data_IF_044604529499
#
_entry.id   IF_044604529499
#
_cell.length_a   1.000
_cell.length_b   1.000
_cell.length_c   1.000
_cell.angle_alpha   90.00
_cell.angle_beta   90.00
_cell.angle_gamma   90.00
#
_symmetry.space_group_name_H-M   'P 1'
#
loop_
_entity.id
_entity.type
_entity.pdbx_description
1 polymer ?
#
# COMPACT_ATOMS: atom_id res chain seq x y z
N UNK A 1 -16.33 -19.18 1.71
CA UNK A 1 -16.03 -17.87 2.38
C UNK A 1 -16.35 -16.96 3.44
N UNK A 2 -17.76 -17.77 4.01
CA UNK A 2 -18.19 -17.43 4.95
C UNK A 2 -18.18 -17.66 6.31
N UNK A 3 -17.35 -18.44 6.75
CA UNK A 3 -16.43 -19.09 8.36
C UNK A 3 -15.03 -18.23 7.72
N UNK A 4 -14.36 -17.42 7.11
CA UNK A 4 -13.07 -16.56 6.70
C UNK A 4 -14.16 -15.20 7.35
N UNK A 5 -15.22 -14.61 6.51
CA UNK A 5 -15.87 -13.59 6.88
C UNK A 5 -15.97 -13.82 8.59
N UNK A 6 -16.53 -14.35 9.00
CA UNK A 6 -17.07 -14.69 10.52
C UNK A 6 -15.47 -14.40 11.72
N UNK A 7 -14.60 -15.03 10.89
CA UNK A 7 -13.22 -14.54 11.73
C UNK A 7 -12.82 -13.07 11.63
N UNK A 8 -12.82 -13.22 10.43
CA UNK A 8 -12.17 -11.82 10.04
C UNK A 8 -13.25 -10.56 10.80
N UNK A 9 -14.40 -10.34 10.50
CA UNK A 9 -15.56 -9.94 11.90
C UNK A 9 -15.03 -10.03 13.36
N UNK A 10 -14.90 -10.81 13.66
CA UNK A 10 -14.17 -11.09 14.91
C UNK A 10 -13.15 -10.72 15.57
N UNK A 11 -11.75 -10.96 14.58
CA UNK A 11 -10.84 -10.37 14.77
C UNK A 11 -11.04 -8.79 14.78
N UNK A 12 -11.64 -8.51 13.64
CA UNK A 12 -11.68 -7.02 13.35
C UNK A 12 -12.27 -5.65 14.79
N UNK A 13 -12.96 -6.81 15.51
CA UNK A 13 -13.47 -6.16 17.02
C UNK A 13 -12.75 -5.89 17.56
N UNK A 14 -11.74 -6.95 18.18
CA UNK A 14 -10.66 -6.68 18.46
C UNK A 14 -9.41 -5.86 18.42
N UNK A 15 -8.46 -5.82 16.56
CA UNK A 15 -7.95 -5.10 15.75
C UNK A 15 -8.04 -3.54 15.31
N UNK A 16 -9.60 -3.50 15.49
CA UNK A 16 -9.48 -2.05 15.17
C UNK A 16 -9.40 -1.18 16.09
N UNK A 17 -9.08 0.22 15.57
CA UNK A 17 -8.71 1.31 16.77
C UNK A 17 -9.11 1.66 18.13
N UNK A 18 -8.31 1.71 19.23
CA UNK A 18 -7.38 1.50 18.88
C UNK A 18 -7.26 -0.01 19.25
N UNK A 19 -6.17 -0.51 18.96
CA UNK A 19 -5.73 -2.22 19.02
C UNK A 19 -5.60 -2.61 19.77
N UNK A 20 -6.47 -3.88 20.35
CA UNK A 20 -6.08 -4.72 21.58
C UNK A 20 -5.46 -5.53 21.52
N UNK A 21 -5.31 -6.82 19.95
CA UNK A 21 -4.92 -7.85 19.76
C UNK A 21 -4.55 -7.14 18.24
N UNK A 22 -2.84 -7.72 17.80
CA UNK A 22 -2.31 -7.71 16.02
C UNK A 22 -2.41 -8.91 15.64
N UNK A 23 -3.10 -8.90 14.35
CA UNK A 23 -3.75 -10.10 13.47
C UNK A 23 -2.23 -11.24 13.12
N UNK A 24 -0.90 -10.82 13.43
CA UNK A 24 0.43 -11.15 12.93
C UNK A 24 0.78 -11.75 11.69
N UNK A 25 1.97 -12.10 10.89
CA UNK A 25 1.83 -12.80 10.12
C UNK A 25 0.85 -14.02 9.64
N UNK A 26 0.52 -14.68 10.63
CA UNK A 26 -0.38 -16.11 10.94
C UNK A 26 -1.77 -15.81 10.26
N UNK A 27 -2.14 -14.48 10.59
CA UNK A 27 -3.50 -13.94 9.46
C UNK A 27 -3.00 -13.79 8.43
N UNK A 28 -2.02 -13.24 8.30
CA UNK A 28 -2.11 -12.26 6.67
C UNK A 28 -1.76 -13.48 5.72
N UNK A 29 -1.07 -15.09 5.94
CA UNK A 29 -0.53 -15.95 5.46
C UNK A 29 -1.99 -17.25 5.43
N UNK A 30 -2.78 -17.26 6.44
CA UNK A 30 -4.16 -17.61 6.54
C UNK A 30 -5.17 -17.08 5.39
N UNK A 31 -5.42 -15.68 5.80
CA UNK A 31 -6.44 -15.07 4.48
C UNK A 31 -5.42 -15.27 3.01
N UNK A 32 -4.66 -15.15 2.50
CA UNK A 32 -3.89 -15.10 1.54
C UNK A 32 -4.01 -16.13 0.89
N UNK A 33 -3.81 -17.69 1.69
CA UNK A 33 -3.78 -18.65 1.53
C UNK A 33 -5.30 -19.08 1.09
N UNK A 34 -6.05 -18.76 1.46
CA UNK A 34 -7.64 -19.20 1.43
C UNK A 34 -8.30 -18.16 0.45
N UNK A 35 -7.66 -16.89 0.06
CA UNK A 35 -8.27 -16.48 -0.97
C UNK A 35 -8.01 -16.94 -2.22
N UNK A 36 -6.30 -17.07 -2.50
CA UNK A 36 -6.09 -17.73 -3.61
C UNK A 36 -6.19 -19.29 -3.81
N UNK A 37 -6.55 -20.55 -2.62
CA UNK A 37 -7.01 -21.90 -2.63
C UNK A 37 -8.22 -21.36 -3.57
N UNK A 38 -9.51 -20.41 -3.40
CA UNK A 38 -10.99 -20.39 -3.63
C UNK A 38 -10.67 -19.50 -5.00
N UNK A 39 -9.64 -18.61 -5.43
CA UNK A 39 -9.86 -18.49 -6.78
C UNK A 39 -9.03 -19.13 -7.88
N UNK A 40 -8.61 -20.17 -6.83
CA UNK A 40 -8.08 -20.91 -8.35
C UNK A 40 -8.93 -22.00 -8.65
N UNK A 41 -9.14 -23.20 -7.14
CA UNK A 41 -10.40 -23.71 -7.42
C UNK A 41 -11.78 -23.27 -8.27
N UNK A 42 -11.84 -21.96 -8.03
CA UNK A 42 -12.83 -21.63 -8.24
C UNK A 42 -13.17 -20.85 -9.76
N UNK A 43 -12.05 -21.20 -10.27
CA UNK A 43 -11.27 -20.88 -11.62
C UNK A 43 -11.64 -19.09 -12.01
N UNK A 44 -11.70 -18.46 -10.71
CA UNK A 44 -11.75 -16.87 -11.44
C UNK A 44 -10.84 -15.61 -10.42
N UNK A 45 -9.76 -16.48 -10.55
CA UNK A 45 -8.41 -16.06 -10.22
C UNK A 45 -8.05 -14.50 -10.94
N UNK A 46 -8.58 -14.34 -12.06
CA UNK A 46 -8.59 -12.91 -12.42
C UNK A 46 -9.18 -12.04 -11.78
N UNK A 47 -10.52 -12.28 -12.13
CA UNK A 47 -11.31 -11.28 -11.29
C UNK A 47 -10.90 -11.39 -9.63
N UNK A 48 -10.57 -12.02 -9.17
CA UNK A 48 -9.81 -11.94 -7.57
C UNK A 48 -8.84 -11.24 -7.64
N UNK A 49 -8.07 -10.97 -8.80
CA UNK A 49 -6.59 -10.14 -8.83
C UNK A 49 -7.10 -8.57 -8.96
N UNK A 50 -7.98 -8.14 -9.72
CA UNK A 50 -8.79 -7.24 -9.71
C UNK A 50 -9.35 -6.13 -8.29
N UNK A 51 -10.45 -7.87 -7.10
CA UNK A 51 -10.47 -7.58 -6.03
C UNK A 51 -8.61 -6.92 -4.99
N UNK A 52 -7.59 -7.36 -5.72
CA UNK A 52 -6.52 -6.79 -4.83
C UNK A 52 -5.49 -5.62 -5.88
N UNK A 53 -6.60 -4.92 -6.32
CA UNK A 53 -5.67 -3.78 -6.96
C UNK A 53 -4.77 -2.84 -5.82
N UNK A 54 -5.38 -2.62 -4.93
CA UNK A 54 -4.78 -1.85 -3.63
C UNK A 54 -3.90 -2.63 -3.30
N UNK A 55 -3.98 -4.04 -2.90
CA UNK A 55 -2.17 -4.51 -2.52
C UNK A 55 -1.12 -4.70 -3.67
N UNK A 56 -1.91 -4.84 -4.78
CA UNK A 56 -0.47 -4.84 -6.03
C UNK A 56 -0.62 -3.77 -6.34
N UNK A 57 -0.84 -1.82 -6.04
CA UNK A 57 -0.74 -1.30 -6.23
C UNK A 57 0.67 -0.89 -4.76
N UNK A 58 0.33 -0.95 -3.38
CA UNK A 58 1.71 -0.79 -2.69
C UNK A 58 2.34 -2.23 -3.34
N UNK A 59 2.67 -3.50 -3.81
CA UNK A 59 3.85 -4.14 -4.35
C UNK A 59 4.45 -3.36 -5.27
N UNK A 60 3.84 -3.22 -6.70
CA UNK A 60 4.63 -2.45 -7.06
C UNK A 60 5.24 -1.44 -6.72
N UNK A 61 4.82 -0.53 -6.07
CA UNK A 61 5.46 0.90 -5.22
C UNK A 61 6.63 0.49 -4.71
N UNK A 62 6.74 -0.46 -4.03
CA UNK A 62 7.37 -1.08 -2.56
C UNK A 62 8.49 -1.69 -3.71
N UNK A 63 8.38 -2.26 -4.71
CA UNK A 63 9.43 -3.15 -5.85
C UNK A 63 11.08 -2.47 -5.68
N UNK A 64 11.19 -0.62 -5.65
CA UNK A 64 12.78 -0.54 -5.83
C UNK A 64 12.98 -0.89 -4.22
N UNK A 65 12.43 -0.88 -3.11
CA UNK A 65 12.76 -1.23 -1.69
C UNK A 65 13.46 -2.61 -1.71
N UNK A 66 12.25 -3.51 -1.94
CA UNK A 66 11.66 -4.82 -2.12
C UNK A 66 13.19 -5.51 -2.71
N UNK A 67 13.73 -5.32 -4.35
CA UNK A 67 15.01 -5.36 -4.87
C UNK A 67 15.42 -5.21 -4.34
N UNK A 68 16.15 -3.76 -3.71
CA UNK A 68 17.12 -3.39 -2.76
C UNK A 68 17.67 -2.16 -4.10
N UNK A 69 16.84 -1.90 -4.68
CA UNK A 69 17.54 -0.45 -5.58
C UNK A 69 17.11 0.39 -4.93
N UNK A 70 16.69 1.11 -3.89
CA UNK A 70 16.95 2.04 -2.50
C UNK A 70 16.62 0.85 -1.18
N UNK A 71 17.57 1.49 -0.52
CA UNK A 71 17.79 0.89 1.01
C UNK A 71 16.34 0.75 1.37
N UNK A 72 16.30 0.03 2.58
CA UNK A 72 14.64 -0.68 3.23
C UNK A 72 15.50 -0.77 4.52
N UNK A 73 14.85 0.23 5.27
CA UNK A 73 14.02 -0.08 6.59
C UNK A 73 13.62 -0.99 7.15
N UNK A 74 13.78 -1.68 8.08
CA UNK A 74 13.28 -3.06 8.87
C UNK A 74 11.34 -3.10 8.96
N UNK A 75 11.30 -1.46 9.47
CA UNK A 75 10.17 -1.07 9.67
C UNK A 75 9.75 0.23 8.53
N UNK A 76 8.72 0.06 7.80
CA UNK A 76 8.00 1.14 7.19
C UNK A 76 6.96 1.60 7.17
N UNK A 77 6.19 1.30 8.30
CA UNK A 77 5.19 2.09 8.39
C UNK A 77 5.19 3.71 8.94
N UNK A 78 4.13 4.49 8.95
CA UNK A 78 4.24 6.09 9.06
C UNK A 78 4.72 6.31 10.47
N UNK A 79 5.67 7.16 10.73
CA UNK A 79 6.11 8.47 11.94
C UNK A 79 5.03 9.03 12.89
N UNK A 80 5.00 8.61 14.01
CA UNK A 80 3.29 9.26 14.57
C UNK A 80 4.37 10.09 15.53
N UNK A 81 3.40 11.69 15.23
CA UNK A 81 4.07 12.65 16.53
C UNK A 81 3.27 12.39 17.59
N UNK A 82 4.01 12.36 18.88
CA UNK A 82 3.57 11.76 19.91
C UNK A 82 2.33 13.24 20.61
N UNK A 83 3.04 14.54 20.01
CA UNK A 83 2.15 15.87 20.81
C UNK A 83 1.13 16.01 19.97
N UNK A 84 0.91 16.01 18.81
CA UNK A 84 -0.27 16.34 17.38
C UNK A 84 -1.15 15.28 17.76
N UNK A 85 -0.84 13.46 17.93
CA UNK A 85 -1.31 12.35 17.57
C UNK A 85 -1.38 11.72 15.99
N UNK A 86 -0.38 12.92 15.23
CA UNK A 86 -0.55 12.53 13.54
C UNK A 86 0.35 11.78 13.38
N UNK A 87 0.07 11.63 12.18
CA UNK A 87 1.24 10.41 11.31
C UNK A 87 1.87 10.87 10.53
N UNK A 88 2.93 10.90 9.83
CA UNK A 88 3.83 11.82 9.38
C UNK A 88 4.44 10.30 8.00
N UNK A 89 4.93 10.81 7.19
CA UNK A 89 5.94 9.74 6.11
C UNK A 89 7.17 9.37 6.89
N UNK A 90 7.04 8.35 6.56
CA UNK A 90 8.30 7.26 7.35
C UNK A 90 9.99 7.38 6.36
N UNK A 91 10.61 8.27 6.79
CA UNK A 91 12.17 7.69 5.89
C UNK A 91 13.24 6.94 6.18
N UNK A 92 13.36 6.53 4.86
CA UNK A 92 14.60 6.52 4.83
C UNK A 92 16.08 7.17 4.04
N UNK A 93 17.18 6.57 4.98
CA UNK A 93 18.46 7.28 4.91
C UNK A 93 19.25 6.81 3.93
N UNK A 94 20.03 7.66 3.01
CA UNK A 94 20.57 6.54 2.28
C UNK A 94 21.96 6.52 2.44
N UNK A 95 22.99 5.60 2.77
CA UNK A 95 24.13 5.54 3.39
C UNK A 95 25.17 6.70 3.16
N UNK A 96 25.30 6.99 1.66
CA UNK A 96 25.69 7.95 1.04
C UNK A 96 24.98 9.07 0.53
N UNK A 97 24.96 10.25 0.72
CA UNK A 97 24.28 11.32 0.03
C UNK A 97 24.76 11.66 -1.61
N UNK A 98 23.48 11.80 -2.35
CA UNK A 98 23.58 11.71 -3.57
C UNK A 98 24.04 13.23 -4.28
N UNK A 99 24.52 13.23 -4.86
CA UNK A 99 24.76 14.53 -5.70
C UNK A 99 24.12 14.96 -7.03
N UNK A 100 24.06 15.98 -6.80
CA UNK A 100 22.27 16.45 -8.19
C UNK A 100 22.92 16.29 -9.58
N UNK A 101 24.30 15.41 -9.78
CA UNK A 101 24.72 15.05 -11.24
C UNK A 101 24.37 13.24 -11.62
N UNK A 102 23.94 12.78 -10.35
CA UNK A 102 23.83 11.40 -10.81
C UNK A 102 22.11 11.76 -11.58
N UNK A 103 22.45 10.00 -12.68
CA UNK A 103 20.75 9.76 -13.00
C UNK A 103 19.87 9.17 -12.17
N UNK A 104 20.36 9.02 -10.92
CA UNK A 104 19.08 8.49 -9.52
C UNK A 104 18.85 9.91 -9.24
N UNK A 105 19.23 11.19 -9.27
CA UNK A 105 18.95 12.13 -8.47
C UNK A 105 17.91 13.13 -9.34
N UNK A 106 18.24 12.52 -10.57
CA UNK A 106 17.19 13.10 -11.63
C UNK A 106 15.84 12.62 -11.53
N UNK A 107 15.83 10.98 -11.34
CA UNK A 107 15.04 10.27 -11.21
C UNK A 107 13.97 10.35 -10.29
N UNK A 108 14.73 10.84 -9.27
CA UNK A 108 14.46 11.11 -7.72
C UNK A 108 13.33 12.42 -7.60
N UNK A 109 13.96 13.60 -8.33
CA UNK A 109 13.27 14.59 -8.51
C UNK A 109 12.02 14.77 -8.96
N UNK A 110 11.86 13.69 -10.53
CA UNK A 110 11.08 13.60 -11.22
C UNK A 110 9.92 12.73 -10.50
N UNK A 111 10.08 11.38 -9.87
CA UNK A 111 9.12 10.90 -8.64
C UNK A 111 8.88 12.14 -7.53
N UNK A 112 9.35 13.12 -7.46
CA UNK A 112 8.91 14.21 -5.76
C UNK A 112 7.93 15.03 -6.53
N UNK A 113 8.59 15.96 -8.17
CA UNK A 113 7.69 16.73 -8.57
C UNK A 113 6.36 15.89 -9.00
N UNK A 114 6.29 14.62 -9.16
CA UNK A 114 4.96 14.05 -9.35
C UNK A 114 3.97 13.26 -8.06
N UNK A 115 5.00 13.45 -7.03
CA UNK A 115 4.22 13.88 -5.60
C UNK A 115 4.24 12.57 -5.10
N UNK A 116 5.29 12.05 -5.69
CA UNK A 116 4.89 10.18 -5.34
C UNK A 116 5.98 10.23 -4.28
N UNK A 117 7.17 10.62 -4.19
CA UNK A 117 8.07 10.57 -2.87
C UNK A 117 8.28 11.49 -2.34
N UNK A 118 8.20 11.89 -1.02
CA UNK A 118 9.15 13.11 -0.38
C UNK A 118 10.32 12.82 -0.23
N UNK A 119 11.55 13.49 -0.30
CA UNK A 119 12.99 14.25 -0.25
C UNK A 119 13.20 14.58 0.53
N UNK A 120 14.18 13.82 1.24
CA UNK A 120 15.21 14.86 2.33
C UNK A 120 16.80 15.19 1.71
N UNK A 121 16.41 16.56 2.46
CA UNK A 121 17.91 17.04 1.82
C UNK A 121 18.63 17.64 2.81
N UNK A 122 19.67 18.03 2.61
CA UNK A 122 20.80 18.53 3.36
C UNK A 122 20.48 19.92 3.30
N UNK A 123 21.37 20.78 4.27
CA UNK A 123 21.95 22.15 4.09
C UNK A 123 22.56 22.31 2.75
N UNK A 124 23.25 21.43 2.15
CA UNK A 124 24.48 21.47 0.83
C UNK A 124 23.44 21.39 -0.20
N UNK A 125 21.85 21.00 -0.19
CA UNK A 125 21.11 20.41 -1.08
C UNK A 125 20.98 19.32 -2.05
N UNK A 126 22.45 18.33 -0.94
CA UNK A 126 22.36 17.18 -1.22
C UNK A 126 21.06 15.92 -1.05
N UNK A 127 20.98 14.95 -1.49
CA UNK A 127 19.41 13.99 -1.12
C UNK A 127 20.42 13.18 -0.17
N UNK A 128 19.63 13.08 1.01
CA UNK A 128 20.00 12.30 1.95
C UNK A 128 19.30 11.19 2.24
N UNK A 129 17.70 10.74 1.94
CA UNK A 129 16.82 10.17 2.19
C UNK A 129 15.58 10.30 1.32
N UNK A 130 14.92 9.29 1.11
CA UNK A 130 13.58 9.71 0.93
C UNK A 130 12.28 8.94 1.44
N UNK A 131 11.03 9.11 1.30
CA UNK A 131 9.97 8.42 2.25
C UNK A 131 10.12 7.41 1.83
N UNK A 132 9.34 5.95 2.66
CA UNK A 132 9.57 4.64 2.24
C UNK A 132 8.58 4.66 1.47
N UNK A 133 8.47 3.34 0.52
CA UNK A 133 7.79 3.24 -0.51
C UNK A 133 6.51 2.32 -0.30
N UNK A 134 5.44 2.85 0.85
CA UNK A 134 4.46 2.41 0.80
C UNK A 134 3.24 3.09 0.52
N UNK A 135 2.22 1.86 0.26
CA UNK A 135 0.70 3.21 0.22
C UNK A 135 0.48 3.73 1.72
N UNK A 136 0.63 3.49 2.36
CA UNK A 136 0.70 4.23 3.53
C UNK A 136 1.13 5.61 3.43
N UNK A 137 2.36 5.72 3.44
CA UNK A 137 2.89 6.62 3.38
C UNK A 137 2.95 7.48 1.83
N UNK A 138 2.87 6.81 1.16
CA UNK A 138 2.15 7.57 -0.28
C UNK A 138 1.11 8.41 0.07
N UNK A 139 -0.17 7.88 0.49
CA UNK A 139 -1.33 8.47 1.19
C UNK A 139 -1.01 9.59 2.07
N UNK A 140 0.23 9.89 3.26
CA UNK A 140 0.60 10.86 4.21
C UNK A 140 1.10 11.75 2.76
N UNK A 141 1.90 11.60 2.05
CA UNK A 141 2.74 12.81 1.19
C UNK A 141 1.09 13.43 0.47
N UNK A 142 0.29 12.72 0.39
CA UNK A 142 -0.76 13.37 -0.17
C UNK A 142 -1.68 14.63 0.65
N UNK A 143 -1.57 14.21 1.68
CA UNK A 143 -2.32 14.37 2.67
C UNK A 143 -1.31 14.88 4.32
N UNK A 144 -0.51 16.05 3.90
CA UNK A 144 0.74 15.87 4.93
C UNK A 144 0.02 16.71 6.65
N UNK A 145 0.57 16.18 7.53
CA UNK A 145 0.44 16.53 8.66
C UNK A 145 -1.61 16.48 9.26
N UNK A 146 -2.45 16.13 8.40
CA UNK A 146 -3.14 15.98 8.46
C UNK A 146 -4.36 14.03 9.40
N UNK A 147 -4.09 13.71 9.31
CA UNK A 147 -4.60 12.36 9.34
C UNK A 147 -3.76 11.61 10.55
N UNK A 148 -4.39 11.22 11.47
CA UNK A 148 -4.74 9.98 12.46
C UNK A 148 -4.42 8.68 12.01
N UNK A 149 -4.28 7.99 12.93
CA UNK A 149 -4.01 6.12 12.70
C UNK A 149 -5.26 5.74 12.15
N UNK A 150 -6.28 6.46 13.05
CA UNK A 150 -7.97 6.01 12.82
C UNK A 150 -8.27 6.32 11.15
N UNK A 151 -7.93 7.72 10.89
CA UNK A 151 -8.83 8.02 9.63
C UNK A 151 -7.90 7.53 8.54
N UNK A 152 -6.43 7.57 8.26
CA UNK A 152 -5.43 6.52 7.65
C UNK A 152 -6.14 5.28 7.27
N UNK A 153 -6.30 4.45 8.09
CA UNK A 153 -6.67 3.20 8.08
C UNK A 153 -8.13 3.19 7.39
N UNK A 154 -9.65 4.31 7.46
CA UNK A 154 -10.63 4.73 7.12
C UNK A 154 -10.27 5.03 5.89
N UNK A 155 -9.26 6.08 5.07
CA UNK A 155 -8.67 6.27 3.88
C UNK A 155 -8.58 4.70 3.27
N UNK A 156 -7.58 3.96 3.46
CA UNK A 156 -7.34 2.60 2.73
C UNK A 156 -8.44 1.68 2.53
N UNK A 157 -9.42 1.67 4.52
CA UNK A 157 -10.43 0.81 3.95
C UNK A 157 -11.17 1.46 2.69
N UNK A 158 -11.52 2.61 2.51
CA UNK A 158 -12.20 3.37 1.68
C UNK A 158 -11.80 3.02 0.13
N UNK A 159 -10.40 3.36 -0.03
CA UNK A 159 -9.43 2.94 -1.19
C UNK A 159 -9.75 1.48 -1.56
N UNK A 160 -9.88 0.65 -0.46
CA UNK A 160 -10.17 -0.67 -1.17
C UNK A 160 -11.58 -1.21 -1.66
N UNK A 161 -12.96 -0.21 -0.90
CA UNK A 161 -14.22 -0.75 -0.97
C UNK A 161 -14.19 -0.03 -2.93
N UNK A 162 -13.82 1.10 -2.85
CA UNK A 162 -13.98 2.13 -3.64
C UNK A 162 -13.60 1.17 -5.35
N UNK A 163 -12.06 0.66 -5.21
CA UNK A 163 -11.15 0.10 -6.27
C UNK A 163 -12.42 -1.50 -6.47
N UNK A 164 -12.85 -2.34 -5.62
CA UNK A 164 -13.72 -3.64 -5.07
C UNK A 164 -14.94 -2.85 -6.27
N UNK A 165 -15.67 -1.83 -5.89
CA UNK A 165 -16.55 -1.42 -6.42
C UNK A 165 -16.36 -0.94 -7.89
N UNK A 166 -15.41 0.15 -8.17
CA UNK A 166 -15.29 0.22 -10.07
C UNK A 166 -14.56 -1.28 -10.29
N UNK A 167 -13.42 -1.84 -9.79
CA UNK A 167 -12.76 -2.62 -10.65
C UNK A 167 -13.58 -3.73 -10.39
N UNK A 168 -13.85 -4.24 -9.51
CA UNK A 168 -14.72 -5.58 -9.59
C UNK A 168 -16.15 -5.15 -10.26
N UNK A 169 -17.26 -4.46 -9.99
CA UNK A 169 -18.36 -4.58 -10.12
C UNK A 169 -18.19 -4.27 -11.81
N UNK A 170 -17.65 -2.73 -12.15
CA UNK A 170 -17.86 -2.16 -13.20
C UNK A 170 -17.50 -3.23 -14.14
N UNK A 171 -16.31 -3.97 -14.04
CA UNK A 171 -15.23 -4.89 -14.99
C UNK A 171 -16.56 -5.64 -15.27
N UNK A 172 -16.65 -6.61 -14.26
CA UNK A 172 -17.03 -7.35 -14.42
C UNK A 172 -18.74 -7.44 -15.20
N UNK A 173 -19.25 -6.83 -14.73
CA UNK A 173 -20.22 -6.38 -15.90
C UNK A 173 -20.54 -5.81 -16.46
N UNK A 174 -19.91 -4.78 -17.26
CA UNK A 174 -19.78 -3.76 -17.99
C UNK A 174 -18.79 -3.80 -19.24
N UNK A 175 -17.61 -4.46 -18.56
CA UNK A 175 -16.11 -4.66 -19.78
C UNK A 175 -15.80 -5.71 -19.97
N UNK A 176 -17.03 -7.04 -19.35
CA UNK A 176 -16.50 -8.38 -19.17
C UNK A 176 -15.78 -8.55 -20.58
N UNK A 177 -16.48 -8.53 -21.69
CA UNK A 177 -15.91 -8.58 -23.37
C UNK A 177 -14.82 -7.88 -23.62
N UNK A 178 -13.92 -7.48 -22.90
CA UNK A 178 -12.61 -6.53 -22.92
C UNK A 178 -11.40 -7.58 -22.22
N UNK A 179 -12.44 -7.88 -20.83
CA UNK A 179 -10.94 -8.57 -19.87
C UNK A 179 -11.14 -10.53 -20.07
N UNK A 180 -12.50 -11.05 -20.30
CA UNK A 180 -13.18 -12.23 -20.70
C UNK A 180 -13.18 -12.56 -21.93
N UNK A 181 -12.46 -13.77 -22.13
CA UNK A 181 -12.39 -14.69 -23.87
C UNK A 181 -13.99 -14.59 -24.82
N UNK A 182 -14.05 -13.99 -25.21
CA UNK A 182 -15.79 -14.01 -25.71
C UNK A 182 -16.21 -15.68 -26.01
N UNK A 183 -15.47 -16.08 -25.95
CA UNK A 183 -15.16 -18.15 -26.57
C UNK A 183 -15.63 -18.25 -25.61
N UNK A 184 -15.36 -18.33 -23.98
CA UNK A 184 -15.81 -18.84 -23.06
C UNK A 184 -17.53 -18.88 -22.24
N UNK A 185 -18.13 -17.89 -23.31
CA UNK A 185 -19.67 -17.86 -22.95
C UNK A 185 -20.63 -19.08 -23.32
#
# INVERSE_FOLDING_TARGET
>A
MVPLLAVMLALSKFNWYPAKAFVGDTFCYFAGMSFATVGILGHFSKTLLLFFIPQIMNLVYSIPQLFGFIPISRHRLPARDLLSNLLNPSMVMFIKPLSNLTTKTKILNVVEFLKLVKIDRNKEGLIIGCSNLTLLNFVLIWFPNKLNEEQLTIIILGFQFVSNFFGGFCICYYLSDLFYDSCLR
#
